data_IF_590468026614
#
_entry.id   IF_590468026614
#
_cell.length_a   1.000
_cell.length_b   1.000
_cell.length_c   1.000
_cell.angle_alpha   90.00
_cell.angle_beta   90.00
_cell.angle_gamma   90.00
#
_symmetry.space_group_name_H-M   'P 1'
#
loop_
_entity.id
_entity.type
_entity.pdbx_description
1 polymer ?
#
# COMPACT_ATOMS: atom_id res chain seq x y z
N UNK A 1 19.14 0.86 -17.56
CA UNK A 1 18.41 1.24 -18.67
C UNK A 1 18.41 0.10 -19.78
N UNK A 2 19.40 0.37 -20.58
CA UNK A 2 19.59 -1.06 -22.10
C UNK A 2 19.15 -2.39 -21.32
N UNK A 3 20.33 -2.87 -20.37
CA UNK A 3 20.63 -4.59 -20.28
C UNK A 3 18.98 -4.89 -19.81
N UNK A 4 18.31 -4.18 -18.81
CA UNK A 4 16.87 -4.59 -18.33
C UNK A 4 15.70 -4.55 -19.55
N UNK A 5 16.08 -4.01 -20.21
CA UNK A 5 15.06 -3.61 -21.62
C UNK A 5 15.59 -5.46 -22.77
N UNK A 6 17.05 -5.08 -23.06
CA UNK A 6 17.15 -6.70 -23.39
C UNK A 6 16.88 -7.64 -23.10
N UNK A 7 16.78 -8.02 -21.56
CA UNK A 7 16.41 -9.45 -20.75
C UNK A 7 14.40 -8.83 -20.73
N UNK A 8 13.86 -8.09 -20.60
CA UNK A 8 12.36 -7.58 -20.57
C UNK A 8 11.81 -8.29 -21.95
N UNK A 9 11.95 -7.66 -23.11
CA UNK A 9 11.39 -7.75 -24.20
C UNK A 9 11.38 -9.15 -24.91
N UNK A 10 12.42 -10.11 -25.10
CA UNK A 10 12.13 -11.45 -24.90
C UNK A 10 10.93 -12.09 -24.36
N UNK A 11 10.96 -11.94 -23.56
CA UNK A 11 10.00 -12.50 -22.72
C UNK A 11 8.68 -11.85 -22.75
N UNK A 12 8.52 -10.48 -22.75
CA UNK A 12 7.31 -10.04 -23.47
C UNK A 12 6.85 -10.84 -25.12
N UNK A 13 7.57 -10.62 -25.75
CA UNK A 13 7.44 -11.05 -26.89
C UNK A 13 7.24 -12.79 -26.93
N UNK A 14 7.12 -13.49 -25.91
CA UNK A 14 6.78 -14.85 -25.95
C UNK A 14 5.63 -15.09 -24.93
N UNK A 15 5.48 -14.61 -24.05
CA UNK A 15 4.13 -14.34 -23.56
C UNK A 15 2.93 -13.99 -24.34
N UNK A 16 3.18 -12.80 -25.52
CA UNK A 16 2.71 -12.61 -26.92
C UNK A 16 2.19 -13.55 -27.51
N UNK A 17 3.33 -14.37 -28.10
CA UNK A 17 3.09 -15.74 -28.98
C UNK A 17 2.11 -16.79 -28.64
N UNK A 18 2.32 -16.61 -27.17
CA UNK A 18 1.48 -18.20 -26.60
C UNK A 18 0.11 -17.45 -25.94
N UNK A 19 0.15 -15.90 -26.58
CA UNK A 19 -1.48 -15.66 -26.09
C UNK A 19 -1.67 -15.40 -24.61
N UNK A 20 -0.67 -15.00 -23.38
CA UNK A 20 -0.81 -15.06 -22.24
C UNK A 20 -0.48 -13.26 -22.39
N UNK A 21 -0.48 -12.54 -22.93
CA UNK A 21 -0.68 -11.00 -22.96
C UNK A 21 -0.96 -10.36 -24.46
N UNK A 22 -1.40 -9.38 -24.37
CA UNK A 22 -1.42 -8.68 -25.42
C UNK A 22 -0.50 -7.13 -25.35
N UNK A 23 0.16 -6.73 -26.07
CA UNK A 23 1.07 -5.58 -26.15
C UNK A 23 0.28 -4.66 -27.31
N UNK A 24 -0.15 -3.35 -26.58
CA UNK A 24 -0.83 -2.11 -27.72
C UNK A 24 -0.47 -1.34 -27.24
N UNK A 25 -0.65 0.05 -27.84
CA UNK A 25 -0.60 1.32 -27.24
C UNK A 25 -1.14 1.71 -26.25
N UNK A 26 -0.66 2.71 -25.40
CA UNK A 26 -2.00 3.24 -24.49
C UNK A 26 -3.08 3.90 -24.75
N UNK A 27 -3.08 4.41 -25.65
CA UNK A 27 -4.40 4.94 -26.58
C UNK A 27 -5.39 4.11 -26.78
N UNK A 28 -4.83 2.65 -27.70
CA UNK A 28 -5.62 1.33 -27.32
C UNK A 28 -6.01 0.83 -25.93
N UNK A 29 -4.73 0.87 -25.46
CA UNK A 29 -5.98 0.21 -23.27
C UNK A 29 -6.29 1.41 -23.38
N UNK A 30 -5.86 2.24 -23.25
CA UNK A 30 -7.17 3.69 -22.37
C UNK A 30 -8.42 3.14 -23.14
N UNK A 31 -8.70 3.38 -24.48
CA UNK A 31 -10.21 3.60 -24.81
C UNK A 31 -10.72 2.28 -24.51
N UNK A 32 -10.28 1.43 -24.73
CA UNK A 32 -10.60 -0.02 -24.34
C UNK A 32 -11.18 -0.44 -22.65
N UNK A 33 -10.00 0.28 -21.57
CA UNK A 33 -10.29 0.57 -20.45
C UNK A 33 -11.45 1.28 -20.20
N UNK A 34 -11.50 2.58 -21.07
CA UNK A 34 -12.85 3.66 -20.45
C UNK A 34 -14.06 2.61 -21.12
N UNK A 35 -14.24 2.27 -22.08
CA UNK A 35 -15.70 1.40 -22.54
C UNK A 35 -15.84 -0.20 -21.68
N UNK A 36 -14.88 -0.58 -20.77
CA UNK A 36 -15.29 -1.92 -20.12
C UNK A 36 -15.64 -1.43 -19.13
N UNK A 37 -15.11 -0.25 -18.28
CA UNK A 37 -15.15 -0.15 -17.15
C UNK A 37 -15.69 1.17 -16.97
N UNK A 38 -16.95 1.57 -16.89
CA UNK A 38 -17.51 3.08 -16.64
C UNK A 38 -16.75 3.85 -15.24
N UNK A 39 -16.64 2.69 -14.11
CA UNK A 39 -15.81 3.24 -12.59
C UNK A 39 -14.60 2.54 -13.04
N UNK A 40 -13.76 2.58 -12.29
CA UNK A 40 -12.48 1.89 -11.97
C UNK A 40 -12.57 0.80 -11.14
N UNK A 41 -12.40 -0.46 -11.79
CA UNK A 41 -12.89 -1.46 -10.66
C UNK A 41 -11.69 -1.78 -9.39
N UNK A 42 -11.94 -2.15 -8.56
CA UNK A 42 -10.50 -2.10 -7.72
C UNK A 42 -9.39 -3.40 -8.07
N UNK A 43 -8.18 -3.26 -7.89
CA UNK A 43 -7.24 -4.11 -8.54
C UNK A 43 -6.19 -4.23 -7.31
N UNK A 44 -5.55 -5.56 -7.40
CA UNK A 44 -4.63 -5.78 -6.44
C UNK A 44 -3.21 -6.27 -7.69
N UNK A 45 -2.42 -5.97 -7.38
CA UNK A 45 -0.97 -6.80 -7.31
C UNK A 45 -0.31 -7.59 -6.13
N UNK A 46 0.03 -8.49 -6.01
CA UNK A 46 0.49 -9.22 -5.14
C UNK A 46 2.13 -9.51 -5.08
N UNK A 47 2.86 -9.54 -5.03
CA UNK A 47 4.43 -10.09 -5.16
C UNK A 47 5.06 -10.85 -3.78
N UNK A 48 5.05 -11.82 -3.98
CA UNK A 48 5.36 -12.72 -2.47
C UNK A 48 6.89 -13.44 -2.43
N UNK A 49 7.28 -12.86 -3.75
CA UNK A 49 8.95 -13.50 -3.97
C UNK A 49 9.05 -11.99 -4.87
N UNK A 50 10.38 -11.76 -4.54
CA UNK A 50 11.47 -11.08 -5.13
C UNK A 50 12.20 -11.78 -6.16
N UNK A 51 12.81 -11.35 -7.00
CA UNK A 51 13.67 -11.66 -8.51
C UNK A 51 15.20 -12.17 -7.56
N UNK A 52 15.12 -11.73 -6.73
CA UNK A 52 16.44 -12.14 -5.83
C UNK A 52 15.95 -13.17 -4.30
N UNK A 53 14.56 -13.16 -4.25
CA UNK A 53 14.47 -14.24 -3.08
C UNK A 53 14.97 -13.51 -1.68
N UNK A 54 14.41 -11.91 -1.37
CA UNK A 54 15.51 -11.86 -0.22
C UNK A 54 14.26 -11.56 0.58
N UNK A 55 13.46 -12.14 0.61
CA UNK A 55 12.48 -12.42 1.29
C UNK A 55 11.43 -10.94 1.58
N UNK A 56 11.53 -10.19 0.89
CA UNK A 56 10.56 -9.38 0.67
C UNK A 56 9.14 -9.84 0.11
N UNK A 57 8.00 -9.03 0.74
CA UNK A 57 6.61 -9.29 0.09
C UNK A 57 5.79 -8.00 0.10
N UNK A 58 5.21 -8.08 -1.46
CA UNK A 58 4.14 -6.61 -1.40
C UNK A 58 3.44 -6.97 -1.73
N UNK A 59 1.91 -6.15 -1.47
CA UNK A 59 0.92 -5.62 -2.09
C UNK A 59 0.41 -4.63 -2.50
N UNK A 60 -0.16 -4.51 -3.60
CA UNK A 60 -0.98 -3.24 -3.84
C UNK A 60 -2.39 -3.26 -3.95
N UNK A 61 -3.19 -2.60 -3.82
CA UNK A 61 -4.66 -2.21 -3.67
C UNK A 61 -4.83 -1.12 -4.26
N UNK A 62 -5.47 -1.30 -5.08
CA UNK A 62 -5.87 0.35 -6.21
C UNK A 62 -7.62 0.24 -5.87
N UNK A 63 -8.49 1.10 -5.48
CA UNK A 63 -9.77 1.52 -5.68
C UNK A 63 -10.27 2.63 -6.21
N UNK A 64 -11.01 2.96 -6.51
CA UNK A 64 -11.61 4.50 -6.71
C UNK A 64 -11.54 5.37 -5.68
N UNK A 65 -11.04 5.27 -4.31
CA UNK A 65 -11.58 5.70 -3.35
C UNK A 65 -9.99 5.71 -2.79
N UNK A 66 -9.27 4.88 -2.74
CA UNK A 66 -7.56 5.13 -2.21
C UNK A 66 -7.32 3.77 -2.98
N UNK A 67 -5.80 4.30 -2.72
CA UNK A 67 -4.57 3.08 -3.23
C UNK A 67 -3.76 2.99 -1.82
N UNK A 68 -3.09 1.98 -1.70
CA UNK A 68 -2.14 1.27 -0.63
C UNK A 68 -1.59 0.41 -1.05
N UNK A 69 -0.14 0.11 -0.18
CA UNK A 69 0.70 -0.50 -0.05
C UNK A 69 1.11 -1.35 1.35
N UNK A 70 1.01 -2.48 1.29
CA UNK A 70 1.62 -2.85 2.38
C UNK A 70 2.89 -3.93 2.36
N UNK A 71 3.57 -3.47 2.59
CA UNK A 71 4.86 -3.86 2.55
C UNK A 71 5.43 -5.04 3.49
N UNK A 72 6.13 -6.41 3.52
CA UNK A 72 6.95 -7.35 4.22
C UNK A 72 8.51 -6.89 4.00
N UNK A 73 8.62 -7.06 5.14
CA UNK A 73 10.48 -6.91 4.88
C UNK A 73 11.02 -7.03 6.31
N UNK A 74 11.72 -7.82 6.34
CA UNK A 74 12.84 -8.12 7.53
C UNK A 74 11.43 -8.49 9.36
N UNK A 75 10.45 -10.05 8.47
CA UNK A 75 9.49 -10.21 9.75
C UNK A 75 8.51 -9.04 10.55
N UNK A 76 8.69 -7.50 9.63
CA UNK A 76 7.98 -6.96 9.86
C UNK A 76 6.68 -6.13 9.04
N UNK A 77 5.54 -5.80 9.46
CA UNK A 77 4.57 -5.09 8.25
C UNK A 77 4.66 -3.91 8.07
N UNK A 78 4.29 -3.30 7.19
CA UNK A 78 4.02 -1.89 7.21
C UNK A 78 3.41 -1.66 6.33
N UNK A 79 2.23 -0.56 6.21
CA UNK A 79 1.86 0.38 5.20
C UNK A 79 2.62 1.57 4.91
N UNK A 80 3.44 1.60 3.46
CA UNK A 80 4.37 2.33 3.00
C UNK A 80 3.95 3.26 2.24
N UNK A 81 2.46 3.04 1.46
CA UNK A 81 1.50 3.71 0.77
C UNK A 81 0.55 4.28 0.90
N UNK A 82 -0.70 4.77 1.40
CA UNK A 82 -1.71 5.07 1.84
C UNK A 82 -2.48 6.67 0.56
N UNK A 83 -2.52 6.67 0.19
CA UNK A 83 -3.22 7.71 -0.81
C UNK A 83 -4.74 7.89 -1.26
N UNK A 84 -5.70 8.75 -0.28
CA UNK A 84 -7.10 9.23 -0.84
C UNK A 84 -7.19 9.71 -2.29
N UNK A 85 -8.09 9.32 -2.67
CA UNK A 85 -8.44 10.02 -3.76
C UNK A 85 -9.71 10.86 -3.40
N UNK A 86 -9.96 11.83 -4.22
CA UNK A 86 -10.99 12.84 -4.45
C UNK A 86 -11.19 13.27 -5.78
N UNK A 87 -12.57 12.77 -6.43
CA UNK A 87 -12.83 13.55 -7.29
C UNK A 87 -12.93 14.75 -8.02
N UNK A 88 -12.89 15.71 -6.11
CA UNK A 88 -13.45 17.26 -6.58
C UNK A 88 -11.74 17.73 -6.96
N UNK A 89 -10.73 17.10 -6.34
CA UNK A 89 -9.30 17.42 -6.42
C UNK A 89 -9.04 17.37 -7.85
N UNK A 90 -8.87 18.64 -9.17
CA UNK A 90 -8.65 18.74 -10.03
C UNK A 90 -6.97 18.73 -10.13
N UNK A 91 -6.58 17.91 -11.44
CA UNK A 91 -5.02 17.71 -11.54
C UNK A 91 -4.78 18.93 -12.61
N UNK A 92 -4.14 19.88 -12.02
CA UNK A 92 -3.50 21.31 -12.56
C UNK A 92 -2.41 20.83 -13.85
N UNK A 93 -2.40 19.56 -13.89
CA UNK A 93 -1.94 18.97 -15.35
C UNK A 93 -2.85 18.72 -16.70
N UNK A 94 -3.77 18.80 -16.02
CA UNK A 94 -5.53 18.82 -17.39
C UNK A 94 -5.35 20.28 -17.64
N UNK A 95 -4.98 21.29 -17.19
CA UNK A 95 -4.85 22.76 -17.70
C UNK A 95 -3.53 23.43 -18.16
N UNK A 96 -2.39 22.69 -17.98
CA UNK A 96 -1.22 23.52 -18.13
C UNK A 96 -0.37 21.88 -18.62
N UNK A 97 0.72 22.04 -19.21
CA UNK A 97 1.97 20.96 -19.00
C UNK A 97 2.62 21.18 -17.69
N UNK A 98 3.32 20.36 -16.92
CA UNK A 98 4.18 20.41 -15.87
C UNK A 98 5.42 20.87 -16.26
N UNK A 99 5.90 21.84 -15.87
CA UNK A 99 6.90 22.80 -15.99
C UNK A 99 7.89 22.57 -14.86
N UNK A 100 7.61 22.00 -13.46
CA UNK A 100 8.38 21.25 -12.45
C UNK A 100 8.72 20.46 -11.97
N UNK A 101 9.71 20.03 -11.99
CA UNK A 101 10.57 18.58 -11.21
C UNK A 101 10.12 18.60 -10.02
N UNK A 102 9.46 19.31 -8.72
CA UNK A 102 8.83 19.45 -7.89
C UNK A 102 7.18 17.98 -7.60
N UNK A 103 7.41 17.39 -7.12
CA UNK A 103 6.29 16.74 -6.38
C UNK A 103 4.94 17.25 -5.80
N UNK A 104 3.87 17.50 -6.92
CA UNK A 104 2.77 17.97 -6.29
C UNK A 104 2.20 17.05 -6.32
N UNK A 105 1.06 16.74 -4.97
CA UNK A 105 0.23 15.78 -4.64
C UNK A 105 -1.49 16.11 -5.42
N UNK A 106 -1.36 15.32 -6.00
CA UNK A 106 -2.95 15.33 -6.74
C UNK A 106 -3.89 14.60 -6.20
N UNK A 107 -3.60 13.82 -4.90
CA UNK A 107 -4.23 13.12 -4.08
C UNK A 107 -4.07 13.86 -2.80
N UNK A 108 -4.67 12.67 -1.36
CA UNK A 108 -4.57 13.17 -0.56
C UNK A 108 -3.47 12.04 0.22
N UNK A 109 -2.28 12.22 0.77
CA UNK A 109 -1.67 11.07 1.25
C UNK A 109 -1.67 11.01 2.86
N UNK A 110 -1.91 9.75 3.67
CA UNK A 110 -2.19 9.15 4.67
C UNK A 110 -0.73 9.27 5.07
N UNK A 111 -0.08 8.35 4.28
CA UNK A 111 1.35 7.87 4.14
C UNK A 111 2.31 7.93 2.66
N UNK A 112 3.10 8.84 2.88
CA UNK A 112 3.86 8.47 1.46
C UNK A 112 5.40 7.95 2.07
N UNK A 113 5.57 6.90 2.16
CA UNK A 113 6.77 6.23 2.40
C UNK A 113 7.86 6.11 1.26
N UNK A 114 7.92 6.69 0.44
CA UNK A 114 8.96 6.90 -0.56
C UNK A 114 9.47 8.80 -0.23
N UNK A 115 8.07 9.75 -0.63
CA UNK A 115 9.03 11.30 -0.16
C UNK A 115 9.28 11.58 1.11
N UNK A 116 8.61 10.58 2.38
CA UNK A 116 8.66 11.29 3.38
C UNK A 116 9.57 10.13 4.25
N UNK A 117 10.46 9.60 3.93
CA UNK A 117 11.57 8.94 4.64
C UNK A 117 12.76 9.14 3.89
N UNK A 118 13.70 8.73 4.66
CA UNK A 118 15.06 9.01 4.54
C UNK A 118 15.66 7.91 4.58
N UNK A 119 17.01 7.08 3.63
CA UNK A 119 17.54 5.80 3.96
C UNK A 119 18.21 5.59 5.60
N UNK A 120 17.88 5.76 6.13
CA UNK A 120 18.11 5.39 7.68
C UNK A 120 16.63 5.49 8.86
N UNK A 121 15.89 5.68 8.13
CA UNK A 121 14.52 6.31 9.02
C UNK A 121 13.20 6.18 7.75
N UNK A 122 12.49 5.45 7.81
CA UNK A 122 11.37 4.60 6.99
C UNK A 122 10.14 5.32 7.49
N UNK A 123 9.53 6.35 6.57
CA UNK A 123 8.20 6.61 6.80
C UNK A 123 7.47 5.56 6.68
N UNK A 124 6.13 5.03 7.61
CA UNK A 124 5.09 4.38 7.25
C UNK A 124 4.15 4.02 8.90
N UNK A 125 3.10 3.27 8.17
CA UNK A 125 2.11 3.05 9.48
C UNK A 125 2.73 1.34 9.98
N UNK A 126 3.14 1.39 11.18
CA UNK A 126 3.50 0.04 11.47
C UNK A 126 2.52 -0.38 13.11
N UNK A 127 2.26 -1.27 13.36
CA UNK A 127 1.56 -2.37 14.47
C UNK A 127 2.52 -2.11 15.69
N UNK A 128 1.90 -2.24 16.70
CA UNK A 128 2.59 -2.22 18.29
C UNK A 128 2.17 -2.96 19.07
N UNK A 129 2.92 -3.82 20.02
CA UNK A 129 1.76 -3.77 21.11
C UNK A 129 2.80 -3.07 22.24
N UNK A 130 2.09 -2.82 23.64
CA UNK A 130 2.42 -2.51 24.61
C UNK A 130 3.09 -3.89 25.67
N UNK A 131 4.37 -2.89 25.79
CA UNK A 131 5.12 -4.45 27.16
C UNK A 131 4.50 -3.68 28.32
N UNK A 132 4.77 -4.94 29.25
CA UNK A 132 4.44 -4.67 30.98
C UNK A 132 4.85 -3.06 31.78
N UNK A 133 6.14 -2.21 30.67
CA UNK A 133 6.69 -1.18 31.17
C UNK A 133 6.06 0.21 30.43
N UNK A 134 5.11 -0.12 30.00
CA UNK A 134 4.44 0.63 28.56
C UNK A 134 5.51 0.95 27.73
N UNK A 135 6.19 0.27 27.22
CA UNK A 135 6.98 0.70 25.82
C UNK A 135 6.45 0.26 24.58
N UNK A 136 6.39 0.67 23.65
CA UNK A 136 5.68 0.48 22.28
C UNK A 136 7.01 -0.65 21.61
N UNK A 137 6.29 -1.80 21.34
CA UNK A 137 7.09 -2.65 20.43
C UNK A 137 6.84 -3.00 19.16
N UNK A 138 7.36 -3.32 18.29
CA UNK A 138 7.36 -3.42 17.16
C UNK A 138 6.82 -5.19 16.56
N UNK A 139 5.34 -5.41 16.17
CA UNK A 139 4.78 -6.83 16.21
C UNK A 139 5.50 -7.20 15.06
N UNK A 140 6.55 -8.43 15.48
CA UNK A 140 6.99 -9.30 14.78
C UNK A 140 6.22 -10.49 14.21
N UNK A 141 6.13 -10.21 12.73
CA UNK A 141 5.58 -11.24 11.98
C UNK A 141 6.46 -12.88 11.75
N UNK A 142 5.96 -14.15 11.39
CA UNK A 142 6.48 -15.16 10.85
C UNK A 142 6.29 -15.65 9.84
N UNK A 143 4.84 -15.45 9.52
CA UNK A 143 4.33 -15.65 7.80
C UNK A 143 3.22 -14.63 7.19
N UNK A 144 3.21 -14.43 6.06
CA UNK A 144 1.99 -13.83 5.56
C UNK A 144 1.07 -14.52 4.54
N UNK A 145 0.28 -14.56 4.17
CA UNK A 145 -0.76 -15.27 3.12
C UNK A 145 -1.54 -13.87 2.78
N UNK A 146 -1.87 -14.27 1.04
CA UNK A 146 -2.45 -13.59 0.54
C UNK A 146 -4.02 -14.27 -0.08
N UNK A 147 -5.35 -13.58 0.11
CA UNK A 147 -6.43 -14.35 -0.15
C UNK A 147 -6.83 -12.98 -1.37
N UNK A 148 -7.32 -13.55 -2.39
CA UNK A 148 -8.46 -12.82 -3.73
C UNK A 148 -9.73 -13.09 -3.29
N UNK A 149 -10.31 -11.98 -2.72
CA UNK A 149 -11.77 -12.08 -1.98
C UNK A 149 -12.68 -12.05 -3.48
N UNK A 150 -13.08 -12.71 -4.05
CA UNK A 150 -13.95 -12.76 -4.91
C UNK A 150 -13.01 -11.55 -6.34
N UNK A 151 -13.88 -10.59 -6.98
CA UNK A 151 -13.20 -9.40 -7.59
C UNK A 151 -13.06 -8.17 -7.23
N UNK A 152 -13.32 -7.89 -5.80
CA UNK A 152 -13.86 -6.68 -5.12
C UNK A 152 -12.21 -6.36 -3.92
N UNK A 153 -11.66 -7.37 -3.30
CA UNK A 153 -11.63 -7.38 -1.99
C UNK A 153 -10.18 -8.43 -2.18
N UNK A 154 -9.11 -7.73 -1.34
CA UNK A 154 -7.91 -8.41 -0.91
C UNK A 154 -7.60 -8.42 0.71
N UNK A 155 -7.27 -9.89 1.15
CA UNK A 155 -7.37 -10.62 2.37
C UNK A 155 -6.10 -10.79 2.73
N UNK A 156 -5.26 -10.14 3.50
CA UNK A 156 -3.94 -10.32 3.90
C UNK A 156 -3.58 -10.75 5.18
N UNK A 157 -3.01 -12.14 5.81
CA UNK A 157 -3.23 -12.13 6.97
C UNK A 157 -1.64 -12.52 7.35
N UNK A 158 -1.37 -12.02 7.99
CA UNK A 158 0.12 -12.12 9.13
C UNK A 158 0.01 -12.67 10.54
N UNK A 159 1.20 -13.65 10.36
CA UNK A 159 0.59 -14.37 11.82
C UNK A 159 1.84 -14.28 12.69
N UNK A 160 1.72 -14.16 14.16
CA UNK A 160 3.45 -14.14 14.78
C UNK A 160 4.05 -15.79 15.07
N UNK A 161 4.86 -15.81 15.45
CA UNK A 161 5.54 -17.34 15.87
C UNK A 161 4.25 -17.60 16.96
N UNK A 162 4.18 -16.85 17.35
CA UNK A 162 3.16 -17.40 18.59
C UNK A 162 1.80 -17.51 18.18
N UNK A 163 1.16 -17.81 17.19
CA UNK A 163 0.02 -17.93 16.74
C UNK A 163 -1.20 -16.85 16.58
N UNK A 164 -0.36 -15.59 17.18
CA UNK A 164 -1.29 -14.59 17.33
C UNK A 164 -1.80 -14.33 15.42
N UNK A 165 -2.52 -13.81 15.41
CA UNK A 165 -3.43 -13.22 13.56
C UNK A 165 -3.76 -11.73 13.54
N UNK A 166 -3.24 -10.82 12.68
CA UNK A 166 -3.88 -10.12 12.32
C UNK A 166 -3.71 -9.80 10.84
N UNK A 167 -5.58 -9.32 10.56
CA UNK A 167 -6.02 -9.85 9.21
C UNK A 167 -6.31 -8.47 8.60
N UNK A 168 -5.79 -7.95 7.48
CA UNK A 168 -6.06 -6.32 6.43
C UNK A 168 -6.72 -7.02 5.30
N UNK A 169 -8.15 -6.38 5.55
CA UNK A 169 -8.89 -6.40 4.87
C UNK A 169 -9.45 -5.44 3.51
N UNK A 170 -8.70 -5.07 2.63
CA UNK A 170 -8.50 -4.15 1.64
C UNK A 170 -9.49 -4.09 0.34
N UNK A 171 -11.01 -3.23 0.14
CA UNK A 171 -11.87 -3.56 0.00
C UNK A 171 -11.93 -2.09 -1.09
N UNK A 172 -12.91 -1.84 -1.93
CA UNK A 172 -13.27 -0.66 -2.83
C UNK A 172 -13.29 0.56 -2.09
N UNK A 173 -13.72 0.30 -0.83
CA UNK A 173 -13.99 1.69 0.46
C UNK A 173 -13.40 2.16 2.00
N UNK A 174 -12.48 0.41 2.27
CA UNK A 174 -11.87 0.52 3.27
C UNK A 174 -10.85 -0.48 3.51
N UNK A 175 -10.35 -0.06 4.25
CA UNK A 175 -9.07 -1.28 4.94
C UNK A 175 -9.64 -1.33 6.76
N UNK A 176 -10.05 -2.82 6.68
CA UNK A 176 -10.41 -3.35 7.86
C UNK A 176 -9.52 -4.34 8.43
N UNK A 177 -8.79 -3.96 9.43
CA UNK A 177 -7.92 -4.74 10.14
C UNK A 177 -8.38 -5.48 11.57
N UNK A 178 -8.46 -6.84 11.62
CA UNK A 178 -8.91 -7.50 12.97
C UNK A 178 -7.66 -8.30 13.22
N UNK A 179 -7.51 -8.85 14.08
CA UNK A 179 -6.52 -9.51 14.86
C UNK A 179 -7.67 -10.27 16.11
N UNK A 180 -6.93 -11.51 16.22
CA UNK A 180 -7.95 -12.42 17.80
C UNK A 180 -6.44 -12.45 18.68
N UNK A 181 -5.55 -11.05 18.81
CA UNK A 181 -4.43 -10.92 19.69
C UNK A 181 -5.45 -10.25 21.07
N UNK A 182 -5.85 -11.12 22.53
CA UNK A 182 -5.91 -10.09 23.75
C UNK A 182 -5.45 -8.52 23.85
N UNK A 183 -4.08 -8.76 23.95
CA UNK A 183 -3.07 -7.79 23.70
C UNK A 183 -3.79 -6.54 23.65
N UNK A 184 -3.52 -5.63 24.15
CA UNK A 184 -3.59 -4.14 23.40
C UNK A 184 -2.73 -4.00 22.23
N UNK A 185 -3.03 -3.35 21.21
CA UNK A 185 -2.14 -3.51 19.83
C UNK A 185 -2.88 -1.83 19.45
N UNK A 186 -1.82 -1.81 18.57
CA UNK A 186 -1.96 -0.13 18.13
C UNK A 186 -1.35 0.10 16.48
N UNK A 187 -2.10 0.73 15.37
CA UNK A 187 -0.73 1.25 14.82
C UNK A 187 -0.61 2.82 14.78
N UNK A 188 0.93 2.69 14.73
CA UNK A 188 1.94 3.74 14.59
C UNK A 188 1.97 4.84 12.86
N UNK A 189 1.58 6.03 13.04
CA UNK A 189 2.52 6.51 11.83
C UNK A 189 3.80 7.43 12.12
N UNK A 190 4.41 6.94 11.76
CA UNK A 190 5.86 7.60 11.79
C UNK A 190 6.15 8.18 10.36
N UNK A 191 7.16 9.28 10.89
CA UNK A 191 7.64 10.01 9.48
C UNK A 191 9.24 10.62 9.87
N UNK A 192 9.98 10.56 8.88
CA UNK A 192 11.79 10.53 8.80
C UNK A 192 11.61 12.08 9.77
N UNK A 193 12.68 11.81 10.43
CA UNK A 193 13.00 12.84 11.01
C UNK A 193 13.68 14.06 9.86
N UNK A 194 12.91 15.56 10.08
CA UNK A 194 13.45 16.50 9.31
C UNK A 194 12.24 16.31 7.58
N UNK A 195 11.62 15.27 7.74
CA UNK A 195 10.35 15.88 6.80
C UNK A 195 9.37 16.09 7.26
N UNK A 196 8.50 17.29 6.64
CA UNK A 196 7.45 17.97 6.73
C UNK A 196 6.25 17.39 6.50
N UNK A 197 5.31 16.75 7.11
CA UNK A 197 4.18 16.45 7.15
C UNK A 197 3.40 17.60 6.28
N UNK A 198 2.85 16.94 4.80
CA UNK A 198 2.44 17.94 3.65
C UNK A 198 0.70 18.47 4.35
N UNK A 199 0.19 17.58 5.35
CA UNK A 199 -0.95 18.04 5.77
C UNK A 199 -1.12 18.84 7.29
N UNK A 200 -1.86 19.48 7.30
CA UNK A 200 -1.86 20.55 8.50
C UNK A 200 -3.08 19.58 9.78
N UNK A 201 -2.30 18.38 10.06
CA UNK A 201 -2.71 18.05 11.58
C UNK A 201 -2.72 18.41 12.07
N UNK A 202 -3.78 19.42 12.62
CA UNK A 202 -4.04 20.48 13.84
C UNK A 202 -3.21 20.04 15.06
N UNK A 203 -2.60 20.90 15.53
CA UNK A 203 -1.53 20.50 16.65
C UNK A 203 -1.87 19.76 17.91
N UNK A 204 -3.14 19.59 18.06
CA UNK A 204 -3.43 19.04 19.24
C UNK A 204 -3.57 17.80 19.47
N UNK A 205 -3.64 16.79 18.56
CA UNK A 205 -3.83 15.28 19.23
C UNK A 205 -2.95 14.39 18.52
N UNK A 206 -1.79 14.00 18.54
CA UNK A 206 -1.18 12.90 18.78
C UNK A 206 -2.08 12.02 18.90
N UNK A 207 -3.21 11.58 18.28
CA UNK A 207 -3.83 10.41 18.90
C UNK A 207 -3.37 9.28 18.31
N UNK A 208 -3.07 8.65 19.41
CA UNK A 208 -3.23 7.19 19.73
C UNK A 208 -4.02 6.93 19.60
N UNK A 209 -5.08 6.09 18.63
CA UNK A 209 -6.13 5.62 19.07
C UNK A 209 -6.12 4.03 19.72
N UNK A 210 -6.43 3.90 20.75
CA UNK A 210 -6.74 2.60 21.41
C UNK A 210 -7.65 1.98 20.66
N UNK A 211 -7.22 1.40 19.81
CA UNK A 211 -8.31 0.10 19.03
C UNK A 211 -8.58 -0.85 20.40
N UNK A 212 -9.67 -0.67 20.86
CA UNK A 212 -10.80 -1.58 21.15
C UNK A 212 -10.98 -2.95 20.60
N UNK A 213 -11.21 -4.21 21.29
CA UNK A 213 -11.47 -4.87 20.25
C UNK A 213 -12.55 -5.33 19.13
N UNK A 214 -12.75 -4.07 18.79
CA UNK A 214 -14.43 -4.20 17.43
C UNK A 214 -12.93 -3.72 16.67
N UNK A 215 -13.28 -4.38 15.11
CA UNK A 215 -13.03 -4.29 13.98
C UNK A 215 -12.93 -2.04 13.55
N UNK A 216 -11.73 -2.10 13.48
CA UNK A 216 -11.82 -0.36 13.15
C UNK A 216 -11.71 -0.57 11.91
N UNK A 217 -12.38 0.34 11.27
CA UNK A 217 -12.71 0.91 10.06
C UNK A 217 -11.51 2.12 9.84
N UNK A 218 -10.49 2.36 8.67
CA UNK A 218 -9.97 3.01 8.50
C UNK A 218 -10.39 3.89 6.94
#
# INVERSE_FOLDING_TARGET
MRKGLEMQMPILASLQQEGKIRIETLETSGKWFKKKYPLNPPTSVTTLTDTYDNGQKTVWFNSRYYRANLLWENNTIRFRDIHLFDENLESDYLKQAGISNQCIYMTCPIIDGFLWSTPNDLAAIRIYTMDNSNHLKEIIMDKMFVKVIGKKATEIICCTASGKEYTFTMNEKQIEIKSNDQNQWMMRLNVAKGKIFPLNICNNHRTVSKMKRKSNKI
#
